data_IF_796491998579
#
_entry.id   IF_796491998579
#
_cell.length_a   1.000
_cell.length_b   1.000
_cell.length_c   1.000
_cell.angle_alpha   90.00
_cell.angle_beta   90.00
_cell.angle_gamma   90.00
#
_symmetry.space_group_name_H-M   'P 1'
#
loop_
_entity.id
_entity.type
_entity.pdbx_description
1 polymer ?
#
# COMPACT_ATOMS: atom_id res chain seq x y z
N UNK A 1 -12.77 -8.15 -29.62
CA UNK A 1 -12.50 -8.62 -28.00
C UNK A 1 -11.30 -9.96 -28.50
N UNK A 2 -10.90 -9.84 -29.37
CA UNK A 2 -9.25 -10.38 -29.80
C UNK A 2 -8.17 -10.37 -28.72
N UNK A 3 -8.07 -9.43 -27.62
CA UNK A 3 -7.00 -9.14 -27.46
C UNK A 3 -7.42 -9.87 -25.79
N UNK A 4 -6.45 -10.75 -25.31
CA UNK A 4 -6.59 -11.20 -23.50
C UNK A 4 -5.53 -10.43 -22.71
N UNK A 5 -6.26 -10.44 -21.32
CA UNK A 5 -5.67 -9.43 -20.34
C UNK A 5 -3.95 -9.97 -20.50
N UNK A 6 -3.60 -11.25 -20.99
CA UNK A 6 -2.38 -11.51 -20.08
C UNK A 6 -1.60 -10.76 -21.51
N UNK A 7 -2.26 -11.04 -22.74
CA UNK A 7 -1.06 -10.15 -24.23
C UNK A 7 -1.22 -8.79 -23.66
N UNK A 8 -2.18 -8.16 -22.65
CA UNK A 8 -1.76 -6.66 -22.76
C UNK A 8 -0.46 -6.59 -21.56
N UNK A 9 -0.66 -7.37 -20.75
CA UNK A 9 0.41 -7.18 -19.83
C UNK A 9 1.71 -7.59 -20.42
N UNK A 10 1.49 -8.40 -21.38
CA UNK A 10 2.72 -8.81 -22.20
C UNK A 10 3.27 -7.44 -22.99
N UNK A 11 2.21 -6.86 -23.39
CA UNK A 11 2.79 -5.78 -24.50
C UNK A 11 3.59 -4.32 -23.16
N UNK A 12 2.87 -4.53 -22.06
CA UNK A 12 2.99 -3.29 -21.16
C UNK A 12 4.04 -3.01 -20.65
N UNK A 13 4.62 -3.97 -20.76
CA UNK A 13 6.20 -4.61 -20.36
C UNK A 13 6.91 -3.31 -21.27
N UNK A 14 6.68 -3.21 -22.53
CA UNK A 14 7.29 -2.15 -23.21
C UNK A 14 7.13 -0.74 -22.95
N UNK A 15 5.76 -0.43 -22.77
CA UNK A 15 5.46 1.11 -22.11
C UNK A 15 5.80 1.58 -21.40
N UNK A 16 5.94 3.10 -21.24
CA UNK A 16 6.45 3.79 -20.31
C UNK A 16 5.20 4.32 -19.32
N UNK A 17 4.90 4.88 -18.38
CA UNK A 17 4.13 5.72 -17.93
C UNK A 17 3.33 6.69 -18.86
N UNK A 18 4.06 7.10 -19.24
CA UNK A 18 3.47 8.34 -20.43
C UNK A 18 2.32 8.04 -21.40
N UNK A 19 2.83 6.51 -21.69
CA UNK A 19 2.29 6.01 -22.95
C UNK A 19 1.23 5.10 -22.11
N UNK A 20 0.68 4.70 -21.17
CA UNK A 20 -0.24 4.32 -20.39
C UNK A 20 -0.85 5.08 -20.27
N UNK A 21 -0.56 6.85 -19.68
CA UNK A 21 -1.52 7.54 -19.54
C UNK A 21 -2.10 8.12 -20.31
N UNK A 22 -1.20 8.41 -22.31
CA UNK A 22 -2.08 8.69 -23.32
C UNK A 22 -3.50 7.36 -23.80
N UNK A 23 -3.29 6.66 -23.53
CA UNK A 23 -4.02 5.10 -23.86
C UNK A 23 -5.20 5.71 -22.73
N UNK A 24 -5.32 5.69 -21.57
CA UNK A 24 -6.23 6.05 -20.60
C UNK A 24 -6.64 6.98 -20.98
N UNK A 25 -6.19 8.60 -21.53
CA UNK A 25 -6.65 9.97 -22.17
C UNK A 25 -7.29 9.63 -23.21
N UNK A 26 -7.59 9.08 -24.23
CA UNK A 26 -8.59 8.04 -24.92
C UNK A 26 -9.30 7.65 -25.11
N UNK A 27 -9.84 6.61 -23.71
CA UNK A 27 -10.83 5.96 -23.15
C UNK A 27 -11.84 6.39 -22.64
N UNK A 28 -13.35 6.17 -22.92
CA UNK A 28 -14.56 6.35 -22.29
C UNK A 28 -14.25 5.57 -20.80
N UNK A 29 -14.84 6.08 -19.48
CA UNK A 29 -14.89 5.12 -18.65
C UNK A 29 -15.25 3.69 -18.99
N UNK A 30 -16.49 3.26 -19.81
CA UNK A 30 -16.67 1.96 -20.05
C UNK A 30 -15.26 0.91 -20.27
N UNK A 31 -14.55 1.79 -21.53
CA UNK A 31 -12.91 1.43 -22.03
C UNK A 31 -12.75 1.08 -20.57
N UNK A 32 -12.61 1.97 -19.98
CA UNK A 32 -11.49 1.79 -18.37
C UNK A 32 -11.71 0.70 -17.61
N UNK A 33 -13.21 0.90 -17.44
CA UNK A 33 -13.85 -0.48 -16.61
C UNK A 33 -13.65 -1.79 -17.46
N UNK A 34 -13.73 -1.72 -18.37
CA UNK A 34 -13.75 -3.06 -19.57
C UNK A 34 -12.15 -4.03 -19.57
N UNK A 35 -11.61 -2.97 -19.65
CA UNK A 35 -9.94 -3.09 -20.00
C UNK A 35 -9.32 -3.42 -18.87
N UNK A 36 -9.50 -2.94 -17.65
CA UNK A 36 -9.09 -3.03 -15.81
C UNK A 36 -9.59 -4.36 -15.62
N UNK A 37 -10.77 -4.89 -16.13
CA UNK A 37 -11.46 -6.46 -15.54
C UNK A 37 -10.86 -7.34 -16.31
N UNK A 38 -9.84 -7.03 -17.24
CA UNK A 38 -9.25 -8.51 -18.01
C UNK A 38 -7.87 -8.41 -16.89
N UNK A 39 -7.26 -7.40 -16.67
CA UNK A 39 -5.88 -7.57 -16.17
C UNK A 39 -6.32 -7.91 -14.71
N UNK A 40 -5.65 -9.30 -14.69
CA UNK A 40 -5.61 -10.04 -13.59
C UNK A 40 -4.10 -9.94 -12.89
N UNK A 41 -4.16 -9.22 -11.60
CA UNK A 41 -2.60 -8.92 -11.18
C UNK A 41 -2.56 -9.41 -9.81
N UNK A 42 -1.96 -10.56 -9.37
CA UNK A 42 -2.09 -11.17 -7.82
C UNK A 42 -0.81 -10.95 -7.66
N UNK A 43 -0.37 -10.62 -5.97
CA UNK A 43 0.13 -10.50 -5.29
C UNK A 43 0.46 -10.98 -3.55
N UNK A 44 1.26 -11.55 -3.03
CA UNK A 44 1.27 -12.63 -1.93
C UNK A 44 2.44 -11.58 -0.91
N UNK A 45 1.64 -11.33 0.18
CA UNK A 45 2.49 -11.35 1.16
C UNK A 45 1.98 -12.10 2.54
N UNK A 46 1.10 -12.69 3.62
CA UNK A 46 0.50 -13.33 4.44
C UNK A 46 -0.50 -13.95 3.39
N UNK A 47 -1.34 -13.42 2.68
CA UNK A 47 -2.68 -13.81 1.70
C UNK A 47 -1.93 -13.25 0.14
N UNK A 48 -3.04 -13.68 -0.38
CA UNK A 48 -2.82 -13.41 -2.00
C UNK A 48 -3.65 -12.92 -2.48
N UNK A 49 -3.69 -11.11 -2.77
CA UNK A 49 -4.44 -10.90 -3.39
C UNK A 49 -4.47 -10.62 -4.67
N UNK A 50 -5.74 -10.12 -5.17
CA UNK A 50 -6.29 -9.97 -6.52
C UNK A 50 -6.57 -11.27 -7.49
N UNK A 51 -7.09 -12.32 -6.86
CA UNK A 51 -7.92 -13.53 -7.39
C UNK A 51 -9.02 -13.40 -8.20
N UNK A 52 -9.20 -13.57 -9.15
CA UNK A 52 -10.45 -13.50 -9.89
C UNK A 52 -12.18 -14.34 -8.64
N UNK A 53 -12.70 -13.67 -8.69
CA UNK A 53 -13.92 -13.42 -7.66
C UNK A 53 -14.02 -13.39 -6.35
N UNK A 54 -12.96 -12.72 -6.37
CA UNK A 54 -11.96 -11.98 -4.69
C UNK A 54 -12.53 -10.29 -4.52
N UNK A 55 -12.43 -9.53 -3.72
CA UNK A 55 -12.63 -8.47 -3.44
C UNK A 55 -11.93 -8.12 -1.94
N UNK A 56 -10.90 -7.54 -1.87
CA UNK A 56 -10.06 -7.44 -0.81
C UNK A 56 -10.47 -6.00 0.29
N UNK A 57 -10.59 -5.84 1.45
CA UNK A 57 -10.47 -5.04 2.04
C UNK A 57 -9.80 -4.18 3.10
N UNK A 58 -9.22 -3.02 2.56
CA UNK A 58 -8.53 -2.67 4.21
C UNK A 58 -9.37 -2.34 5.12
N UNK A 59 -8.87 -2.75 6.29
CA UNK A 59 -9.55 -2.40 7.78
C UNK A 59 -8.28 -1.30 8.36
N UNK A 60 -8.86 -0.22 8.61
CA UNK A 60 -8.22 1.18 9.13
C UNK A 60 -9.07 1.68 9.92
N UNK A 61 -8.70 1.08 11.66
CA UNK A 61 -9.32 1.95 12.26
C UNK A 61 -8.56 2.98 13.06
N UNK A 62 -8.49 3.92 12.42
CA UNK A 62 -8.18 5.13 12.57
C UNK A 62 -9.02 5.92 13.79
N UNK A 63 -8.11 6.51 14.67
CA UNK A 63 -8.75 7.02 16.20
C UNK A 63 -8.04 8.25 15.98
N UNK A 64 -8.50 9.58 16.75
CA UNK A 64 -7.97 10.84 16.35
C UNK A 64 -6.92 11.20 17.07
N UNK A 65 -6.52 10.10 18.31
CA UNK A 65 -5.31 10.38 19.31
C UNK A 65 -5.01 9.13 18.81
N UNK A 66 -5.09 8.19 17.93
CA UNK A 66 -4.47 6.75 18.47
C UNK A 66 -5.05 6.11 19.39
N UNK A 67 -5.93 6.51 20.30
CA UNK A 67 -6.18 5.64 21.68
C UNK A 67 -6.33 4.03 21.21
N UNK A 68 -5.61 3.38 22.02
CA UNK A 68 -5.40 1.80 21.76
C UNK A 68 -6.89 1.55 21.76
N UNK A 69 -8.01 1.90 22.84
CA UNK A 69 -9.07 1.11 23.46
C UNK A 69 -9.99 1.32 22.17
N UNK A 70 -10.01 2.35 21.09
CA UNK A 70 -10.79 3.35 20.18
C UNK A 70 -10.35 2.36 19.06
N UNK A 71 -9.16 2.24 18.99
CA UNK A 71 -8.44 1.24 17.84
C UNK A 71 -9.12 -0.36 17.98
N UNK A 72 -8.76 -0.50 19.08
CA UNK A 72 -9.50 -1.93 19.27
C UNK A 72 -10.69 -2.01 18.75
N UNK A 73 -11.35 -1.43 19.70
CA UNK A 73 -12.95 -1.36 19.18
C UNK A 73 -13.23 -1.64 17.93
N UNK A 74 -12.54 -0.40 17.17
CA UNK A 74 -13.10 -0.20 15.70
C UNK A 74 -12.38 -1.37 14.80
N UNK A 75 -11.51 -2.11 15.01
CA UNK A 75 -10.35 -3.44 14.77
C UNK A 75 -11.89 -4.21 14.56
N UNK A 76 -12.47 -4.92 15.77
CA UNK A 76 -13.13 -5.84 15.95
C UNK A 76 -14.54 -5.68 15.55
N UNK A 77 -15.00 -4.59 14.97
CA UNK A 77 -15.93 -4.22 14.58
C UNK A 77 -15.71 -4.29 13.10
N UNK A 78 -14.93 -4.03 12.35
CA UNK A 78 -14.36 -4.06 10.94
C UNK A 78 -13.56 -5.32 10.71
N UNK A 79 -13.80 -6.39 11.72
CA UNK A 79 -13.41 -7.75 11.79
C UNK A 79 -14.54 -8.82 11.67
N UNK A 80 -15.89 -8.09 12.08
CA UNK A 80 -16.96 -8.72 12.25
C UNK A 80 -17.58 -8.78 10.87
N UNK A 81 -17.35 -7.76 10.35
CA UNK A 81 -17.89 -7.41 8.60
C UNK A 81 -17.16 -8.29 7.66
N UNK A 82 -16.08 -8.81 8.01
CA UNK A 82 -15.68 -9.54 6.67
C UNK A 82 -14.05 -8.80 6.30
N UNK A 83 -13.92 -7.51 6.92
CA UNK A 83 -13.04 -6.50 6.74
C UNK A 83 -11.32 -6.60 7.10
N UNK A 84 -10.20 -6.43 6.41
CA UNK A 84 -8.79 -6.70 6.99
C UNK A 84 -8.23 -8.06 6.18
N UNK A 85 -8.55 -8.67 5.40
CA UNK A 85 -8.04 -9.03 4.53
C UNK A 85 -6.96 -8.75 3.31
N UNK A 86 -7.30 -7.78 2.88
CA UNK A 86 -5.97 -6.84 2.22
C UNK A 86 -5.11 -6.44 3.32
N UNK A 87 -5.55 -6.11 4.58
CA UNK A 87 -3.97 -5.65 6.11
C UNK A 87 -5.34 -4.96 6.81
N UNK A 88 -4.43 -5.16 7.80
CA UNK A 88 -4.92 -4.59 9.19
C UNK A 88 -4.10 -3.15 8.77
N UNK A 89 -4.34 -1.88 9.01
CA UNK A 89 -3.64 -0.47 8.62
C UNK A 89 -3.92 0.55 9.49
N UNK A 90 -2.95 1.54 10.26
CA UNK A 90 -3.25 2.69 10.59
C UNK A 90 -2.74 3.28 10.28
N UNK A 91 -3.80 4.69 9.83
CA UNK A 91 -2.89 6.01 9.56
C UNK A 91 -2.70 6.72 10.85
N UNK A 92 -1.11 6.77 11.46
CA UNK A 92 -1.41 7.29 12.82
C UNK A 92 -1.59 8.91 12.73
N UNK A 93 -2.24 9.14 13.71
CA UNK A 93 -2.41 10.64 14.26
C UNK A 93 -0.87 11.29 14.63
N UNK A 94 -0.31 10.15 15.45
CA UNK A 94 1.30 10.81 15.88
C UNK A 94 2.32 9.43 15.13
N UNK A 95 3.22 10.24 14.35
CA UNK A 95 4.13 9.18 13.27
C UNK A 95 5.88 9.47 14.62
N UNK A 96 5.79 8.24 15.20
CA UNK A 96 7.15 8.07 16.15
C UNK A 96 6.84 7.00 16.46
N UNK A 97 8.25 6.24 16.81
CA UNK A 97 8.23 4.63 16.50
C UNK A 97 7.96 3.99 17.60
N UNK A 98 7.45 4.67 19.10
CA UNK A 98 6.51 3.97 19.76
C UNK A 98 5.53 3.89 19.71
N UNK A 99 4.48 4.86 19.39
CA UNK A 99 3.15 4.71 18.45
C UNK A 99 2.55 3.78 17.49
N UNK A 100 4.20 4.00 16.72
CA UNK A 100 3.87 2.59 14.93
C UNK A 100 4.32 1.80 15.79
N UNK A 101 4.91 1.45 16.68
CA UNK A 101 5.39 0.26 17.17
C UNK A 101 4.37 -0.60 18.48
N UNK A 102 3.45 0.06 19.40
CA UNK A 102 2.74 -0.28 20.37
C UNK A 102 1.51 -0.36 19.29
N UNK A 103 0.90 -0.13 18.21
CA UNK A 103 -0.28 -0.23 17.27
C UNK A 103 0.44 -1.26 16.55
N UNK A 104 1.31 -1.34 15.78
CA UNK A 104 1.73 -2.67 15.08
C UNK A 104 1.79 -4.10 16.45
N UNK A 105 1.57 -4.26 17.94
CA UNK A 105 1.87 -4.76 18.68
C UNK A 105 0.25 -5.37 18.78
N UNK A 106 -0.42 -4.20 18.88
CA UNK A 106 -1.67 -4.55 19.38
C UNK A 106 -2.00 -5.27 18.15
N UNK A 107 -2.14 -5.07 16.55
CA UNK A 107 -2.65 -5.53 15.35
C UNK A 107 -2.10 -7.07 15.02
N UNK A 108 -1.03 -7.28 15.70
CA UNK A 108 -0.63 -8.66 15.92
C UNK A 108 -0.37 -9.46 16.42
N UNK A 109 -1.11 -9.36 18.08
CA UNK A 109 -1.49 -9.82 19.44
C UNK A 109 -3.02 -9.52 18.69
N UNK A 110 -3.94 -9.11 18.16
CA UNK A 110 -5.31 -9.84 17.59
C UNK A 110 -5.17 -10.53 16.18
N UNK A 111 -4.37 -10.70 15.40
CA UNK A 111 -4.48 -11.28 14.47
C UNK A 111 -3.53 -12.75 14.69
N UNK A 112 -2.76 -12.76 15.96
CA UNK A 112 -2.15 -14.22 16.54
C UNK A 112 -2.99 -15.14 17.29
N UNK A 113 -3.71 -14.03 17.96
CA UNK A 113 -4.99 -15.01 18.80
C UNK A 113 -6.04 -14.96 18.49
N UNK A 114 -6.28 -14.58 17.54
CA UNK A 114 -7.58 -15.12 16.59
C UNK A 114 -7.11 -16.02 15.27
N UNK A 115 -5.60 -16.32 14.90
CA UNK A 115 -5.32 -16.54 13.74
C UNK A 115 -5.64 -16.60 12.70
N UNK A 116 -5.94 -15.04 12.44
CA UNK A 116 -6.47 -14.67 10.78
C UNK A 116 -5.53 -14.33 10.17
N UNK A 117 -5.72 -14.91 9.13
CA UNK A 117 -4.74 -14.79 7.87
C UNK A 117 -4.84 -13.42 7.07
N UNK A 118 -3.71 -12.53 7.91
CA UNK A 118 -3.69 -11.21 6.65
C UNK A 118 -2.20 -10.82 7.66
N UNK A 119 -1.93 -9.24 6.96
CA UNK A 119 -1.33 -8.76 6.96
C UNK A 119 -1.59 -7.43 7.78
N UNK A 120 -0.26 -6.29 8.82
CA UNK A 120 -0.62 -5.58 9.92
C UNK A 120 0.39 -4.86 9.00
N UNK A 121 -0.23 -3.40 9.11
CA UNK A 121 0.93 -2.65 8.93
C UNK A 121 0.33 -1.30 9.34
N UNK A 122 1.24 -0.11 9.67
CA UNK A 122 0.93 1.30 10.30
C UNK A 122 1.95 2.32 9.41
N UNK A 123 0.85 2.96 8.74
CA UNK A 123 1.13 4.31 7.79
C UNK A 123 2.19 5.29 7.66
N UNK A 124 3.07 4.93 8.95
CA UNK A 124 3.93 5.80 9.82
C UNK A 124 5.03 6.22 8.06
N UNK A 125 5.45 7.45 8.14
CA UNK A 125 6.45 7.63 7.11
C UNK A 125 8.11 6.19 7.13
N UNK A 126 8.08 6.10 6.48
CA UNK A 126 9.36 4.82 5.80
C UNK A 126 10.20 4.66 6.91
N UNK A 127 11.21 6.24 7.51
CA UNK A 127 12.58 5.83 8.22
C UNK A 127 11.52 5.60 9.57
N UNK A 128 10.92 5.80 10.11
CA UNK A 128 10.03 5.35 11.31
C UNK A 128 9.51 4.17 11.43
N UNK A 129 8.91 3.26 10.32
CA UNK A 129 9.00 2.22 10.40
C UNK A 129 10.19 1.38 10.26
N UNK A 130 11.06 1.44 9.16
CA UNK A 130 12.17 0.72 9.25
C UNK A 130 12.63 0.91 10.63
N UNK A 131 12.83 1.97 11.34
CA UNK A 131 13.10 2.26 12.68
C UNK A 131 12.40 1.10 13.49
N UNK A 132 11.61 0.81 13.76
CA UNK A 132 10.65 0.06 14.85
C UNK A 132 10.75 -1.32 14.52
N UNK A 133 11.25 -1.73 13.16
CA UNK A 133 11.47 -2.86 12.04
C UNK A 133 12.79 -3.60 12.95
N UNK A 134 13.64 -2.58 12.84
CA UNK A 134 15.14 -2.48 13.12
C UNK A 134 14.76 -2.38 14.76
N UNK A 135 14.32 -2.20 15.02
CA UNK A 135 13.90 -2.49 17.18
C UNK A 135 13.29 -4.03 17.20
N UNK A 136 13.00 -4.66 16.26
CA UNK A 136 12.12 -6.25 16.32
C UNK A 136 10.80 -5.90 16.88
N UNK A 137 9.94 -4.85 16.25
CA UNK A 137 8.80 -4.57 15.90
C UNK A 137 7.87 -5.68 14.80
N UNK A 138 6.86 -6.19 15.21
CA UNK A 138 6.37 -7.10 14.55
C UNK A 138 5.53 -6.09 13.12
N UNK A 139 5.99 -6.45 11.92
CA UNK A 139 5.43 -5.67 10.43
C UNK A 139 5.17 -6.56 9.08
N UNK A 140 4.46 -6.91 8.62
CA UNK A 140 4.40 -7.70 7.44
C UNK A 140 4.47 -6.80 6.63
N UNK A 141 3.63 -6.08 5.96
CA UNK A 141 3.91 -4.52 4.99
C UNK A 141 4.66 -3.07 5.42
N UNK A 142 5.20 -2.74 4.56
CA UNK A 142 6.37 -1.38 4.60
C UNK A 142 5.54 0.06 3.96
N UNK A 143 4.36 0.68 4.77
CA UNK A 143 3.94 1.33 3.89
C UNK A 143 4.87 2.63 3.40
N UNK A 144 4.70 3.37 2.23
CA UNK A 144 5.30 4.97 1.85
C UNK A 144 4.35 5.53 0.84
N UNK A 145 4.01 7.10 0.90
CA UNK A 145 3.41 7.53 -0.31
C UNK A 145 4.59 7.61 -1.26
N UNK A 146 3.97 7.48 -2.41
CA UNK A 146 5.29 7.81 -3.20
C UNK A 146 4.59 8.84 -4.07
N UNK A 147 5.20 9.54 -5.23
CA UNK A 147 4.96 10.55 -6.32
C UNK A 147 5.95 10.15 -7.67
N UNK A 148 5.07 10.62 -8.50
CA UNK A 148 5.65 10.41 -10.14
C UNK A 148 7.10 11.04 -10.50
N UNK A 149 7.91 12.24 -9.77
CA UNK A 149 8.86 13.20 -10.08
C UNK A 149 9.89 12.59 -8.73
N UNK A 150 10.93 12.64 -8.84
CA UNK A 150 12.62 13.04 -7.79
C UNK A 150 12.26 13.80 -6.68
N UNK A 151 11.50 14.78 -7.25
CA UNK A 151 11.23 16.26 -6.25
C UNK A 151 9.92 15.86 -5.61
N UNK A 152 9.17 15.54 -6.26
CA UNK A 152 7.93 15.28 -4.98
C UNK A 152 8.58 14.36 -4.19
N UNK A 153 8.50 12.86 -4.50
CA UNK A 153 9.23 12.05 -3.69
C UNK A 153 10.00 12.39 -2.56
N UNK A 154 11.39 13.67 -2.71
CA UNK A 154 12.03 14.09 -2.31
C UNK A 154 11.00 15.22 -0.93
N UNK A 155 9.90 15.71 -1.47
CA UNK A 155 9.32 16.30 -1.09
C UNK A 155 8.23 15.79 0.31
N UNK A 156 8.43 14.57 0.26
CA UNK A 156 8.47 13.11 1.41
C UNK A 156 8.98 12.98 2.50
N UNK A 157 10.56 13.77 1.69
CA UNK A 157 11.65 12.79 2.97
C UNK A 157 11.77 11.27 2.15
N UNK A 158 11.52 11.14 1.03
CA UNK A 158 12.20 9.64 0.75
C UNK A 158 12.74 10.01 -0.84
N UNK A 159 13.62 8.82 -0.81
CA UNK A 159 14.46 8.47 -2.31
C UNK A 159 14.15 7.35 -2.62
N UNK A 160 14.45 6.70 -4.00
CA UNK A 160 13.91 5.56 -4.56
C UNK A 160 14.85 4.59 -3.62
N UNK A 161 16.37 5.00 -3.03
CA UNK A 161 17.52 3.99 -2.66
C UNK A 161 16.65 3.52 -1.04
N UNK A 162 16.03 4.53 -0.24
CA UNK A 162 15.09 4.09 0.70
C UNK A 162 13.95 3.32 0.84
N UNK A 163 13.53 3.05 -0.18
CA UNK A 163 12.17 2.19 -0.89
C UNK A 163 13.01 0.91 -1.06
N UNK A 164 13.90 0.75 -2.07
CA UNK A 164 14.74 -0.29 -2.12
C UNK A 164 15.58 -1.08 -0.88
N UNK A 165 15.75 -0.57 0.02
CA UNK A 165 16.47 -0.63 1.61
C UNK A 165 15.15 -1.27 2.43
N UNK A 166 13.95 -0.88 2.59
CA UNK A 166 13.01 -0.84 3.09
C UNK A 166 12.83 -2.53 2.78
N UNK A 167 12.28 -2.94 1.16
CA UNK A 167 11.88 -3.63 0.54
C UNK A 167 12.86 -5.20 1.27
N UNK A 168 14.24 -4.66 0.80
CA UNK A 168 14.93 -5.85 1.43
C UNK A 168 15.20 -5.82 2.80
N UNK A 169 15.15 -5.12 3.78
CA UNK A 169 14.84 -5.10 5.54
C UNK A 169 13.68 -6.03 5.07
N UNK A 170 12.44 -5.60 4.94
CA UNK A 170 11.26 -6.52 5.05
C UNK A 170 11.44 -7.64 4.42
N UNK A 171 12.28 -8.16 4.20
CA UNK A 171 12.68 -9.76 3.27
C UNK A 171 13.17 -10.32 4.12
N UNK A 172 14.15 -9.63 5.10
CA UNK A 172 15.04 -10.43 5.94
C UNK A 172 14.63 -10.15 7.60
N UNK A 173 14.13 -8.88 8.05
CA UNK A 173 13.54 -8.91 9.47
C UNK A 173 11.72 -8.70 9.65
N UNK A 174 10.93 -8.56 8.30
CA UNK A 174 9.63 -8.88 8.55
C UNK A 174 8.91 -10.06 8.64
N UNK A 175 7.69 -9.81 9.32
CA UNK A 175 7.07 -11.11 10.06
C UNK A 175 6.51 -12.11 8.70
N UNK A 176 6.07 -10.98 7.86
CA UNK A 176 5.40 -11.71 6.61
C UNK A 176 5.97 -13.24 5.29
N UNK A 177 5.25 -13.66 4.96
CA UNK A 177 6.10 -14.48 3.96
C UNK A 177 6.27 -14.30 2.68
N UNK A 178 5.65 -13.11 2.45
CA UNK A 178 5.76 -12.48 1.10
C UNK A 178 5.61 -13.04 -0.47
N UNK A 179 6.83 -12.65 -1.80
CA UNK A 179 7.48 -11.84 -1.72
C UNK A 179 7.04 -10.45 -1.81
N UNK A 180 5.61 -10.37 -1.35
CA UNK A 180 5.56 -8.35 -1.60
C UNK A 180 5.04 -7.86 -0.33
N UNK A 181 6.26 -6.90 0.15
CA UNK A 181 6.33 -6.27 1.14
C UNK A 181 6.09 -4.81 1.28
N UNK A 182 5.77 -4.27 0.23
CA UNK A 182 5.78 -2.76 -0.18
C UNK A 182 3.82 -2.51 -0.26
N UNK A 183 3.67 -1.52 0.72
CA UNK A 183 2.34 -0.95 0.39
C UNK A 183 2.96 0.55 0.10
N UNK A 184 2.60 0.76 -1.22
CA UNK A 184 2.79 2.02 -1.94
C UNK A 184 1.12 2.68 -2.16
N UNK A 185 1.09 4.02 -1.37
CA UNK A 185 -0.12 5.56 -1.76
C UNK A 185 0.39 6.41 -2.99
N UNK A 186 -0.78 6.38 -3.65
CA UNK A 186 -0.22 7.70 -4.84
C UNK A 186 -1.37 8.68 -4.34
N UNK A 187 -1.83 9.46 -5.14
CA UNK A 187 -2.69 10.36 -5.46
C UNK A 187 -2.33 11.62 -6.75
N UNK A 188 -3.36 11.65 -7.13
CA UNK A 188 -3.70 12.96 -8.27
C UNK A 188 -3.13 13.93 -7.36
N UNK A 189 -2.50 14.64 -8.00
CA UNK A 189 -2.25 16.62 -7.57
C UNK A 189 -0.94 16.29 -6.34
N UNK A 190 -0.46 15.12 -6.32
CA UNK A 190 0.70 15.37 -5.02
C UNK A 190 1.69 16.07 -5.30
N UNK A 191 2.44 16.14 -7.15
CA UNK A 191 3.59 16.84 -7.59
C UNK A 191 3.07 17.78 -7.54
N UNK A 192 1.73 18.49 -8.04
CA UNK A 192 1.08 19.49 -8.21
C UNK A 192 1.46 20.00 -7.24
N UNK A 193 0.76 19.81 -6.14
CA UNK A 193 0.79 20.22 -4.64
C UNK A 193 2.28 20.83 -3.90
N UNK A 194 3.09 20.00 -4.68
CA UNK A 194 4.63 19.82 -4.27
C UNK A 194 5.28 20.98 -5.35
N UNK A 195 4.59 21.66 -6.69
CA UNK A 195 4.98 22.25 -7.76
C UNK A 195 6.32 21.82 -8.12
N UNK A 196 6.56 20.74 -8.10
CA UNK A 196 7.43 19.11 -9.06
C UNK A 196 6.56 18.66 -10.05
N UNK A 197 5.82 19.00 -10.60
CA UNK A 197 4.90 18.59 -11.82
C UNK A 197 5.06 18.96 -12.93
N UNK A 198 6.27 19.43 -13.42
CA UNK A 198 7.26 20.15 -14.77
C UNK A 198 6.02 20.24 -15.48
N UNK A 199 4.58 20.79 -15.21
CA UNK A 199 3.82 21.49 -16.19
C UNK A 199 2.94 20.25 -17.12
N UNK A 200 3.25 18.99 -16.35
CA UNK A 200 2.34 17.66 -17.25
C UNK A 200 1.29 18.14 -16.00
N UNK A 201 0.02 17.40 -16.82
CA UNK A 201 -1.27 16.74 -15.70
C UNK A 201 -1.25 15.81 -14.74
N UNK A 202 -2.43 16.21 -13.96
CA UNK A 202 -2.16 15.17 -12.51
C UNK A 202 -2.98 13.21 -13.28
N UNK A 203 -2.93 13.26 -14.06
CA UNK A 203 -2.84 11.81 -14.79
C UNK A 203 -1.63 11.04 -15.23
N UNK A 204 -1.03 11.83 -15.59
CA UNK A 204 0.85 11.84 -16.06
C UNK A 204 1.49 11.13 -15.10
N UNK A 205 1.65 12.14 -13.93
CA UNK A 205 1.91 11.74 -12.53
C UNK A 205 1.68 10.54 -11.64
#
# INVERSE_FOLDING_TARGET
NMISGDEILKKARGMTSEVIAALAKLMGNLDLMYVSRKLHIEATCNTTIGKKGTFAVRLQPNHPTDNVKGVTASLLEGLSYGAGDAVLGLNPAIDNVKSTTDILNLFNDVKSRLKIPTQICVLSHITTQLKALKSGAPMDLCFQSIAGSEKALASFGTDVDMLAEANELMASNGTSIGPNYMYFETGQGSELSSNSHNGADQLVW
#
